data_IF_754511137647
#
_entry.id   IF_754511137647
#
_cell.length_a   1.000
_cell.length_b   1.000
_cell.length_c   1.000
_cell.angle_alpha   90.00
_cell.angle_beta   90.00
_cell.angle_gamma   90.00
#
_symmetry.space_group_name_H-M   'P 1'
#
loop_
_entity.id
_entity.type
_entity.pdbx_description
1 polymer ?
#
# COMPACT_ATOMS: atom_id res chain seq x y z
N UNK A 1 -10.24 3.46 -37.27
CA UNK A 1 -11.14 4.50 -36.52
C UNK A 1 -10.29 5.75 -36.24
N UNK A 2 -10.41 6.48 -36.96
CA UNK A 2 -9.15 7.80 -36.59
C UNK A 2 -7.67 7.66 -36.82
N UNK A 3 -7.16 7.69 -37.83
CA UNK A 3 -5.60 7.67 -38.03
C UNK A 3 -5.58 9.27 -38.04
N UNK A 4 -4.71 9.71 -37.32
CA UNK A 4 -4.30 10.93 -37.85
C UNK A 4 -3.09 11.03 -38.30
N UNK A 5 -3.10 10.90 -39.77
CA UNK A 5 -2.27 11.03 -40.08
C UNK A 5 -1.55 12.14 -40.79
N UNK A 6 -0.53 12.97 -41.54
CA UNK A 6 -0.07 13.79 -41.65
C UNK A 6 -1.14 14.54 -42.81
N UNK A 7 -1.50 13.96 -43.42
CA UNK A 7 -3.06 14.32 -44.82
C UNK A 7 -3.79 15.51 -43.73
N UNK A 8 -4.39 14.62 -42.71
CA UNK A 8 -5.43 14.80 -41.57
C UNK A 8 -5.34 16.30 -41.30
N UNK A 9 -3.76 16.45 -40.67
CA UNK A 9 -3.49 17.73 -39.83
C UNK A 9 -3.40 18.71 -41.04
N UNK A 10 -3.09 18.57 -42.03
CA UNK A 10 -2.47 19.48 -43.40
C UNK A 10 -4.31 19.67 -43.50
N UNK A 11 -5.10 19.02 -43.90
CA UNK A 11 -6.54 19.09 -43.89
C UNK A 11 -7.58 20.20 -43.71
N UNK A 12 -7.37 19.15 -41.99
CA UNK A 12 -7.72 20.29 -40.47
C UNK A 12 -7.43 22.06 -40.48
N UNK A 13 -6.36 21.73 -40.77
CA UNK A 13 -4.68 23.14 -40.72
C UNK A 13 -5.55 23.82 -41.93
N UNK A 14 -5.76 23.73 -43.46
CA UNK A 14 -6.43 24.49 -44.36
C UNK A 14 -8.15 24.62 -44.20
N UNK A 15 -8.58 24.07 -43.56
CA UNK A 15 -9.99 24.25 -43.12
C UNK A 15 -10.33 25.40 -41.87
N UNK A 16 -9.11 25.40 -40.90
CA UNK A 16 -9.59 26.23 -39.98
C UNK A 16 -8.18 27.44 -40.22
N UNK A 17 -7.72 27.67 -41.39
CA UNK A 17 -7.56 28.97 -42.19
C UNK A 17 -8.31 29.69 -42.94
N UNK A 18 -9.48 28.94 -43.65
CA UNK A 18 -10.55 29.21 -44.32
C UNK A 18 -11.43 29.53 -43.42
N UNK A 19 -12.16 29.16 -42.40
CA UNK A 19 -13.20 29.35 -41.35
C UNK A 19 -12.74 30.80 -40.24
N UNK A 20 -11.31 30.77 -39.70
CA UNK A 20 -11.25 31.34 -38.43
C UNK A 20 -10.47 32.52 -38.98
N UNK A 21 -9.57 32.05 -40.10
CA UNK A 21 -8.07 33.40 -40.91
C UNK A 21 -7.22 33.03 -40.71
N UNK A 22 -6.11 33.37 -41.68
CA UNK A 22 -4.75 32.72 -41.25
C UNK A 22 -4.08 34.14 -40.23
N UNK A 23 -5.11 35.27 -39.90
CA UNK A 23 -4.60 36.28 -39.54
C UNK A 23 -5.08 36.12 -38.12
N UNK A 24 -6.16 35.13 -37.55
CA UNK A 24 -6.94 35.05 -35.92
C UNK A 24 -6.00 33.77 -35.43
N UNK A 25 -6.34 32.60 -36.21
CA UNK A 25 -5.36 31.53 -36.11
C UNK A 25 -4.50 31.40 -35.21
N UNK A 26 -3.49 32.24 -35.36
CA UNK A 26 -2.31 32.33 -34.31
C UNK A 26 -2.12 33.15 -33.41
N UNK A 27 -3.39 33.52 -32.93
CA UNK A 27 -4.19 34.24 -32.01
C UNK A 27 -4.94 33.63 -30.90
N UNK A 28 -5.59 33.08 -31.50
CA UNK A 28 -6.76 31.44 -31.37
C UNK A 28 -5.28 30.95 -30.64
N UNK A 29 -4.25 29.82 -31.19
CA UNK A 29 -3.15 28.98 -30.64
C UNK A 29 -2.36 29.50 -29.41
N UNK A 30 -2.20 31.03 -29.78
CA UNK A 30 -1.30 31.54 -28.16
C UNK A 30 -2.41 31.32 -26.89
N UNK A 31 -4.15 31.87 -27.16
CA UNK A 31 -4.65 31.88 -26.56
C UNK A 31 -4.62 30.28 -25.75
N UNK A 32 -5.22 29.33 -25.89
CA UNK A 32 -5.34 27.94 -26.24
C UNK A 32 -4.27 27.44 -25.70
N UNK A 33 -3.03 27.62 -26.26
CA UNK A 33 -2.12 27.31 -25.48
C UNK A 33 -1.24 27.91 -23.86
N UNK A 34 -1.85 28.94 -24.15
CA UNK A 34 -1.66 29.80 -22.74
C UNK A 34 -2.48 28.63 -21.80
N UNK A 35 -3.93 28.36 -22.05
CA UNK A 35 -4.49 27.74 -21.20
C UNK A 35 -4.45 26.41 -20.86
N UNK A 36 -4.23 25.69 -21.85
CA UNK A 36 -3.56 24.23 -21.72
C UNK A 36 -1.95 24.56 -20.99
N UNK A 37 -1.25 25.50 -21.18
CA UNK A 37 0.00 25.63 -20.45
C UNK A 37 -0.12 25.99 -18.80
N UNK A 38 -1.25 26.50 -18.85
CA UNK A 38 -1.83 26.78 -17.41
C UNK A 38 -2.23 25.45 -16.60
N UNK A 39 -2.83 24.96 -17.11
CA UNK A 39 -3.83 23.56 -16.37
C UNK A 39 -2.92 22.52 -16.57
N UNK A 40 -1.64 22.35 -17.23
CA UNK A 40 -0.41 21.53 -17.09
C UNK A 40 0.15 21.78 -15.75
N UNK A 41 0.31 23.17 -15.46
CA UNK A 41 0.74 23.40 -14.61
C UNK A 41 0.19 23.46 -13.27
N UNK A 42 -1.01 23.71 -13.11
CA UNK A 42 -2.03 23.15 -12.06
C UNK A 42 -1.93 21.48 -11.44
N UNK A 43 -1.72 20.78 -12.35
CA UNK A 43 -1.93 19.45 -12.72
C UNK A 43 -0.41 18.92 -12.16
N UNK A 44 0.36 19.44 -12.88
CA UNK A 44 1.91 18.65 -12.08
C UNK A 44 2.29 19.64 -10.71
N UNK A 45 1.49 20.58 -10.01
CA UNK A 45 1.48 20.85 -8.98
C UNK A 45 0.47 20.55 -7.69
N UNK A 46 -0.47 20.09 -8.43
CA UNK A 46 -1.28 18.98 -7.82
C UNK A 46 -0.61 17.51 -7.37
N UNK A 47 -0.20 16.76 -8.94
CA UNK A 47 0.34 15.75 -9.10
C UNK A 47 1.74 15.70 -7.64
N UNK A 48 2.67 16.62 -7.71
CA UNK A 48 3.83 17.02 -6.38
C UNK A 48 2.91 16.82 -5.01
N UNK A 49 1.87 17.30 -4.97
CA UNK A 49 1.35 17.26 -4.03
C UNK A 49 0.84 16.22 -3.24
N UNK A 50 -0.06 15.44 -3.88
CA UNK A 50 -0.24 13.98 -3.95
C UNK A 50 1.12 13.36 -3.27
N UNK A 51 2.00 13.30 -4.47
CA UNK A 51 3.21 12.20 -4.77
C UNK A 51 4.15 13.03 -3.28
N UNK A 52 3.88 14.00 -2.50
CA UNK A 52 4.52 14.31 -1.34
C UNK A 52 4.24 13.67 -0.41
N UNK A 53 2.93 13.82 0.00
CA UNK A 53 1.65 12.98 0.80
C UNK A 53 1.71 11.43 0.64
N UNK A 54 1.80 10.62 -0.32
CA UNK A 54 1.97 9.45 -0.74
C UNK A 54 3.27 8.74 -0.27
N UNK A 55 4.39 9.62 -0.25
CA UNK A 55 5.80 8.99 -0.22
C UNK A 55 5.68 9.07 1.83
N UNK A 56 5.03 9.87 1.93
CA UNK A 56 5.31 10.09 3.22
C UNK A 56 4.62 8.90 4.03
N UNK A 57 3.09 8.95 3.71
CA UNK A 57 2.21 7.36 3.71
C UNK A 57 2.92 5.98 3.74
N UNK A 58 3.27 6.06 2.47
CA UNK A 58 4.07 4.56 2.00
C UNK A 58 5.20 4.30 3.09
N UNK A 59 6.14 5.15 3.49
CA UNK A 59 7.11 5.74 4.42
C UNK A 59 6.77 5.01 5.81
N UNK A 60 5.69 5.80 6.16
CA UNK A 60 5.16 5.28 7.90
C UNK A 60 4.60 3.90 7.54
N UNK A 61 3.97 3.44 6.67
CA UNK A 61 3.41 2.00 6.52
C UNK A 61 4.34 1.01 6.69
N UNK A 62 5.40 1.65 5.26
CA UNK A 62 6.56 0.40 5.95
C UNK A 62 7.69 0.25 7.25
N UNK A 63 7.17 1.57 8.05
CA UNK A 63 8.00 1.80 9.48
C UNK A 63 6.92 0.72 9.99
N UNK A 64 5.60 0.92 10.64
CA UNK A 64 4.39 0.43 10.93
C UNK A 64 4.43 -1.56 10.94
N UNK A 65 4.62 -2.07 9.75
CA UNK A 65 5.02 -3.16 9.43
C UNK A 65 6.30 -3.75 10.18
N UNK A 66 7.20 -3.17 10.25
CA UNK A 66 8.52 -3.80 10.64
C UNK A 66 8.20 -3.83 12.07
N UNK A 67 7.09 -2.89 12.67
CA UNK A 67 7.43 -2.50 13.87
C UNK A 67 6.36 -3.81 14.37
N UNK A 68 5.15 -3.90 13.48
CA UNK A 68 4.35 -5.13 13.75
C UNK A 68 4.80 -6.04 13.65
N UNK A 69 6.16 -6.34 12.80
CA UNK A 69 6.81 -7.93 12.82
C UNK A 69 7.77 -8.15 13.55
N UNK A 70 8.43 -6.91 13.93
CA UNK A 70 9.02 -7.31 15.29
C UNK A 70 8.11 -7.60 16.59
N UNK A 71 7.15 -6.83 16.77
CA UNK A 71 6.40 -6.90 18.11
C UNK A 71 5.71 -8.78 18.05
N UNK A 72 5.56 -9.20 16.89
CA UNK A 72 5.02 -10.38 16.61
C UNK A 72 6.30 -11.44 16.88
N UNK A 73 7.27 -11.08 16.60
CA UNK A 73 8.66 -11.84 16.72
C UNK A 73 8.31 -12.36 18.41
N UNK A 74 9.21 -11.00 19.12
CA UNK A 74 8.69 -10.30 20.31
C UNK A 74 7.60 -12.15 21.31
N UNK A 75 6.48 -11.32 21.09
CA UNK A 75 5.24 -12.49 21.30
C UNK A 75 5.98 -14.02 20.91
N UNK A 76 5.71 -14.19 19.93
CA UNK A 76 6.62 -15.60 19.65
C UNK A 76 7.59 -16.14 20.91
N UNK A 77 8.20 -15.23 20.62
CA UNK A 77 9.31 -16.12 21.65
C UNK A 77 9.21 -15.80 23.10
N UNK A 78 8.48 -14.71 23.61
CA UNK A 78 8.10 -15.02 24.98
C UNK A 78 7.06 -16.14 24.92
N UNK A 79 6.04 -16.24 24.22
CA UNK A 79 5.34 -17.69 23.81
C UNK A 79 5.84 -19.02 24.16
N UNK A 80 7.30 -19.19 23.18
CA UNK A 80 8.08 -20.43 23.33
C UNK A 80 9.10 -20.39 24.40
N UNK A 81 9.20 -18.89 24.88
CA UNK A 81 9.80 -19.09 26.47
C UNK A 81 8.81 -19.95 27.68
N UNK A 82 7.61 -19.67 27.44
CA UNK A 82 6.63 -19.93 28.59
C UNK A 82 6.09 -21.17 27.81
N UNK A 83 6.09 -21.63 26.82
CA UNK A 83 5.96 -23.18 26.25
C UNK A 83 7.26 -24.53 26.36
N UNK A 84 8.53 -23.40 26.45
CA UNK A 84 9.69 -24.16 27.25
C UNK A 84 9.62 -24.39 28.61
N UNK A 85 9.07 -23.32 29.77
CA UNK A 85 9.21 -23.62 30.80
C UNK A 85 7.88 -24.49 31.25
N UNK A 86 6.48 -24.82 30.27
CA UNK A 86 5.68 -25.86 30.92
C UNK A 86 6.17 -27.20 30.36
N UNK A 87 6.90 -27.87 29.47
CA UNK A 87 7.51 -28.97 30.00
C UNK A 87 8.40 -29.50 30.61
N UNK A 88 9.24 -28.08 31.20
CA UNK A 88 10.08 -28.73 32.05
C UNK A 88 9.20 -28.79 34.29
N UNK A 89 8.03 -28.23 34.12
CA UNK A 89 7.08 -28.22 34.78
C UNK A 89 6.28 -29.64 34.86
N UNK A 90 6.05 -30.42 33.88
CA UNK A 90 5.79 -31.57 33.68
C UNK A 90 6.26 -32.93 33.93
N UNK A 91 7.86 -32.53 33.40
CA UNK A 91 9.08 -33.45 33.85
C UNK A 91 9.24 -33.65 35.28
N UNK A 92 9.13 -33.04 36.17
CA UNK A 92 9.29 -32.39 37.83
C UNK A 92 8.00 -33.26 38.48
N UNK A 93 7.10 -33.39 37.86
CA UNK A 93 5.96 -34.23 38.74
C UNK A 93 6.60 -35.65 39.46
N UNK A 94 7.44 -35.97 40.66
CA UNK A 94 7.62 -36.68 41.14
C UNK A 94 5.85 -37.98 41.07
N UNK A 95 6.33 -39.11 40.08
CA UNK A 95 5.59 -40.00 40.23
C UNK A 95 5.13 -40.66 41.48
N UNK A 96 5.12 -40.45 42.61
CA UNK A 96 4.56 -40.50 44.10
C UNK A 96 3.44 -40.38 44.75
N UNK A 97 1.88 -40.23 43.84
CA UNK A 97 0.69 -40.15 44.26
C UNK A 97 0.25 -40.72 43.54
N UNK A 98 0.37 -42.09 43.00
CA UNK A 98 -1.32 -42.95 42.74
C UNK A 98 -1.04 -44.24 43.61
N UNK A 99 -0.61 -44.15 44.78
CA UNK A 99 -1.22 -45.13 45.97
C UNK A 99 -3.03 -44.89 46.26
N UNK A 100 -4.13 -44.81 45.88
CA UNK A 100 -4.87 -45.04 46.81
C UNK A 100 -5.11 -46.39 47.64
N UNK A 101 -4.73 -45.86 48.93
CA UNK A 101 -5.22 -47.15 50.08
C UNK A 101 -6.64 -47.93 49.62
N UNK A 102 -6.30 -48.96 49.45
CA UNK A 102 -7.59 -49.80 49.83
C UNK A 102 -7.13 -51.17 50.71
N UNK A 103 -6.71 -50.77 51.55
CA UNK A 103 -6.50 -51.76 52.79
C UNK A 103 -7.52 -52.43 53.06
N UNK A 104 -7.85 -53.96 52.87
CA UNK A 104 -8.60 -54.44 53.74
C UNK A 104 -9.75 -54.44 54.84
N UNK A 105 -10.59 -55.57 54.85
CA UNK A 105 -11.29 -56.14 55.52
C UNK A 105 -12.87 -56.25 55.17
N UNK A 106 -13.48 -57.41 55.00
CA UNK A 106 -13.79 -58.69 56.32
C UNK A 106 -13.55 -60.24 55.08
N UNK A 107 -12.74 -60.96 54.94
CA UNK A 107 -12.95 -62.18 55.61
C UNK A 107 -14.34 -62.61 56.36
N UNK A 108 -14.67 -63.90 55.79
CA UNK A 108 -15.66 -65.15 56.21
C UNK A 108 -17.18 -64.97 55.56
#
# INVERSE_FOLDING_TARGET
MFEIGFSEIVMVGLVSLLVIGPERLPKVARVAGYWIGKTRRMIAAAKAEISAELHAEEMRQALQEQDDLKELQNLIDETRGAARSFPSSLESLPQDSLKPDAEQHHEK
#
